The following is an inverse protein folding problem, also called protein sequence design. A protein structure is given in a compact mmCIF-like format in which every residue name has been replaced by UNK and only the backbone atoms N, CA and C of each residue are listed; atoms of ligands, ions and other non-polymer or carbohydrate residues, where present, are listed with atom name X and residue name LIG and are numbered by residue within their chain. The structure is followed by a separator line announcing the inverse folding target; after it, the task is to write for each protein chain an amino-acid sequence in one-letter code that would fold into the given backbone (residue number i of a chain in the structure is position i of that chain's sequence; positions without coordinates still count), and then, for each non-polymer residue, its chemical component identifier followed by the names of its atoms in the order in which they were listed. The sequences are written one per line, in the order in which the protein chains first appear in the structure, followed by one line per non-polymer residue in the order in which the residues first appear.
data_IF_800819976500
#
_entry.id   IF_800819976500
#
_cell.length_a   1.000
_cell.length_b   1.000
_cell.length_c   1.000
_cell.angle_alpha   90.00
_cell.angle_beta   90.00
_cell.angle_gamma   90.00
#
_symmetry.space_group_name_H-M   'P 1'
#
loop_
_entity.id
_entity.type
_entity.pdbx_description
1 polymer ?
#
# COMPACT_ATOMS: atom_id res chain seq x y z
N UNK A 1 -8.44 -21.16 8.34
CA UNK A 1 -8.91 -19.29 8.68
C UNK A 1 -8.15 -18.59 8.30
N UNK A 2 -8.77 -17.34 7.32
CA UNK A 2 -7.67 -16.37 6.56
C UNK A 2 -6.93 -15.50 7.41
N UNK A 3 -5.59 -15.17 7.06
CA UNK A 3 -4.24 -14.69 7.52
C UNK A 3 -4.22 -13.28 7.06
N UNK A 4 -5.45 -12.66 6.95
CA UNK A 4 -5.37 -11.21 7.15
C UNK A 4 -4.47 -10.82 8.02
N UNK A 5 -3.67 -10.09 7.25
CA UNK A 5 -2.50 -9.14 8.47
C UNK A 5 -3.69 -8.49 8.99
N UNK A 6 -3.35 -8.26 10.20
CA UNK A 6 -4.35 -7.73 11.43
C UNK A 6 -3.85 -5.94 11.14
N UNK A 7 -4.63 -5.27 11.68
CA UNK A 7 -5.00 -3.70 11.98
C UNK A 7 -4.07 -3.12 10.33
N UNK A 8 -4.36 -3.06 9.74
CA UNK A 8 -4.01 -2.87 7.99
C UNK A 8 -5.17 -3.22 7.23
N UNK A 9 -5.53 -2.17 6.18
CA UNK A 9 -6.24 -2.60 4.72
C UNK A 9 -5.56 -3.95 3.96
N UNK A 10 -6.27 -4.59 3.58
CA UNK A 10 -5.95 -5.74 2.93
C UNK A 10 -7.11 -5.24 1.63
N UNK A 11 -6.44 -5.68 0.28
CA UNK A 11 -7.25 -6.21 -0.98
C UNK A 11 -7.34 -7.54 -1.32
N UNK A 12 -8.77 -7.75 -1.18
CA UNK A 12 -9.10 -9.61 -1.54
C UNK A 12 -9.36 -9.42 -2.57
N UNK A 13 -8.45 -10.15 -3.46
CA UNK A 13 -9.35 -10.33 -4.94
C UNK A 13 -10.21 -11.56 -5.54
N UNK A 14 -10.99 -12.21 -4.27
CA UNK A 14 -11.26 -13.32 -4.38
C UNK A 14 -12.72 -12.61 -4.00
N UNK A 15 -13.29 -11.34 -3.21
CA UNK A 15 -14.00 -10.49 -3.13
C UNK A 15 -14.36 -9.12 -3.92
N UNK A 16 -13.34 -8.95 -4.48
CA UNK A 16 -12.85 -7.53 -5.33
C UNK A 16 -13.23 -6.52 -4.74
N UNK A 17 -13.21 -6.21 -3.08
CA UNK A 17 -12.92 -5.25 -1.83
C UNK A 17 -11.83 -5.05 -0.83
N UNK A 18 -11.60 -3.55 -0.25
CA UNK A 18 -10.70 -3.97 0.25
C UNK A 18 -11.17 -4.21 1.98
N UNK A 19 -10.49 -4.85 2.63
CA UNK A 19 -10.96 -5.62 3.86
C UNK A 19 -9.55 -5.05 4.64
N UNK A 20 -10.44 -4.57 6.14
CA UNK A 20 -9.72 -4.24 6.98
C UNK A 20 -10.03 -4.68 8.38
N UNK A 21 -8.93 -5.67 8.96
CA UNK A 21 -9.26 -6.79 10.34
C UNK A 21 -7.93 -6.39 11.46
N UNK A 22 -9.44 -5.53 12.45
CA UNK A 22 -9.04 -5.31 13.69
C UNK A 22 -8.75 -6.37 14.62
N UNK A 23 -8.06 -6.35 15.96
CA UNK A 23 -8.35 -7.12 16.95
C UNK A 23 -8.47 -6.39 18.01
N UNK A 24 -9.96 -6.44 18.29
CA UNK A 24 -10.61 -5.42 18.98
C UNK A 24 -11.53 -6.65 20.00
N UNK A 25 -11.13 -6.42 21.38
CA UNK A 25 -11.44 -7.43 22.67
C UNK A 25 -11.22 -9.01 22.42
N UNK A 26 -10.25 -9.37 21.39
CA UNK A 26 -10.04 -10.69 21.44
C UNK A 26 -10.68 -11.32 20.24
N UNK A 27 -11.18 -10.59 19.57
CA UNK A 27 -12.02 -10.69 18.45
C UNK A 27 -11.48 -10.04 17.32
N UNK A 28 -11.57 -10.98 16.24
CA UNK A 28 -11.43 -9.99 14.94
C UNK A 28 -12.70 -9.44 14.17
N UNK A 29 -12.59 -8.12 14.16
CA UNK A 29 -13.60 -7.27 13.72
C UNK A 29 -13.36 -6.93 12.19
N UNK A 30 -14.24 -6.85 10.97
CA UNK A 30 -13.84 -6.85 9.02
C UNK A 30 -14.75 -5.66 9.10
N UNK A 31 -13.76 -4.35 8.74
CA UNK A 31 -14.38 -3.70 8.18
C UNK A 31 -14.25 -3.68 6.42
N UNK A 32 -15.15 -3.52 5.49
CA UNK A 32 -15.22 -3.79 4.49
C UNK A 32 -15.26 -2.31 3.39
N UNK A 33 -15.12 -2.31 2.44
CA UNK A 33 -14.74 -0.90 1.65
C UNK A 33 -14.68 -1.36 0.23
N UNK A 34 -15.58 -1.24 -0.85
CA UNK A 34 -15.71 -1.38 -1.87
C UNK A 34 -14.14 -0.01 -3.07
N UNK A 35 -14.17 1.37 -2.64
CA UNK A 35 -13.12 1.99 -2.77
C UNK A 35 -12.02 1.71 -2.23
N UNK A 36 -11.22 2.14 -2.51
CA UNK A 36 -9.63 2.58 -1.85
C UNK A 36 -9.81 3.39 -0.46
N UNK A 37 -8.83 2.64 0.02
CA UNK A 37 -8.73 3.40 1.24
C UNK A 37 -7.73 4.32 1.14
N UNK A 38 -7.48 5.18 2.03
CA UNK A 38 -6.88 6.62 1.70
C UNK A 38 -5.48 6.05 2.08
N UNK A 39 -5.02 5.48 2.87
CA UNK A 39 -3.83 5.09 2.81
C UNK A 39 -3.07 4.07 1.43
N UNK A 40 -3.37 3.25 0.70
CA UNK A 40 -3.59 3.15 -0.29
C UNK A 40 -3.26 4.47 -0.96
N UNK A 41 -4.19 5.23 -1.63
CA UNK A 41 -4.11 6.47 -2.08
C UNK A 41 -2.69 7.33 -1.91
N UNK A 42 -2.92 7.16 -0.66
CA UNK A 42 -1.83 8.07 -0.14
C UNK A 42 -0.24 7.34 -0.50
N UNK A 43 -0.25 6.11 -0.91
CA UNK A 43 1.08 5.78 -1.07
C UNK A 43 1.43 5.73 -3.06
N UNK A 44 0.22 5.58 -3.59
CA UNK A 44 -0.11 6.17 -5.41
C UNK A 44 0.36 7.51 -5.13
N UNK A 45 -0.19 8.50 -4.47
CA UNK A 45 0.46 10.11 -4.61
C UNK A 45 1.61 10.01 -4.53
N UNK A 46 2.71 9.33 -3.63
CA UNK A 46 3.68 9.58 -3.15
C UNK A 46 4.52 8.70 -4.41
N UNK A 47 3.86 7.55 -5.08
CA UNK A 47 4.52 7.08 -6.30
C UNK A 47 4.87 7.74 -7.16
N UNK A 48 3.66 8.53 -7.47
CA UNK A 48 3.24 9.54 -8.56
C UNK A 48 4.37 10.76 -8.42
N UNK A 49 4.83 11.45 -7.46
CA UNK A 49 5.47 12.32 -6.71
C UNK A 49 6.83 11.98 -7.21
N UNK A 50 7.59 10.76 -6.79
CA UNK A 50 8.87 9.88 -7.18
C UNK A 50 9.16 10.06 -8.06
N UNK A 51 8.53 9.35 -9.04
CA UNK A 51 8.82 9.02 -10.82
C UNK A 51 8.36 10.22 -11.50
N UNK A 52 7.64 11.23 -11.13
CA UNK A 52 7.68 12.61 -11.12
C UNK A 52 9.24 13.38 -11.08
N UNK A 53 9.87 13.13 -10.03
CA UNK A 53 11.19 13.58 -9.76
C UNK A 53 12.18 12.81 -10.30
N UNK A 54 11.93 11.30 -10.64
CA UNK A 54 13.27 10.23 -11.50
C UNK A 54 13.21 10.61 -12.88
N UNK A 55 12.35 11.34 -13.44
CA UNK A 55 12.04 11.55 -14.87
C UNK A 55 13.24 13.04 -15.14
N UNK A 56 12.99 13.78 -13.69
CA UNK A 56 13.67 15.40 -13.98
C UNK A 56 15.53 14.94 -13.29
N UNK A 57 16.02 14.08 -12.15
CA UNK A 57 16.58 13.96 -11.98
C UNK A 57 17.78 13.29 -12.87
N UNK A 58 18.95 14.17 -12.69
CA UNK A 58 19.87 14.03 -14.01
C UNK A 58 21.23 13.22 -13.02
N UNK A 59 21.05 13.66 -11.64
CA UNK A 59 22.51 12.94 -11.24
C UNK A 59 21.76 11.58 -10.73
N UNK A 60 22.99 10.90 -11.07
CA UNK A 60 23.10 9.58 -11.29
C UNK A 60 22.78 8.55 -9.42
N UNK A 61 22.85 9.54 -8.82
CA UNK A 61 23.18 8.79 -7.11
C UNK A 61 21.84 9.38 -6.77
N UNK A 62 21.41 10.52 -6.63
CA UNK A 62 19.38 11.09 -6.37
C UNK A 62 18.69 10.34 -7.24
N UNK A 63 19.52 9.89 -8.38
CA UNK A 63 18.21 8.84 -9.22
C UNK A 63 18.13 7.45 -8.69
N UNK A 64 18.95 7.06 -8.52
CA UNK A 64 19.03 5.60 -7.42
C UNK A 64 18.19 5.60 -6.49
N UNK A 65 18.53 7.26 -5.78
CA UNK A 65 17.37 6.90 -3.89
C UNK A 65 16.14 6.98 -3.86
N UNK A 66 16.00 7.72 -5.51
CA UNK A 66 14.31 7.91 -5.60
C UNK A 66 14.04 6.76 -5.93
N UNK A 67 14.75 5.96 -7.08
CA UNK A 67 14.02 4.62 -7.28
C UNK A 67 14.21 3.65 -6.17
N UNK A 68 14.97 3.78 -5.16
CA UNK A 68 15.17 2.61 -3.80
C UNK A 68 13.81 3.10 -2.85
N UNK A 69 13.97 4.61 -2.81
CA UNK A 69 12.08 5.10 -1.98
C UNK A 69 11.01 4.51 -3.25
N UNK A 70 10.82 4.56 -4.01
CA UNK A 70 9.79 4.35 -5.25
C UNK A 70 9.89 2.60 -4.67
N UNK A 71 10.85 1.92 -5.00
CA UNK A 71 10.80 0.36 -4.48
C UNK A 71 10.10 -0.19 -3.24
N UNK A 72 10.40 0.62 -2.09
CA UNK A 72 9.91 0.49 -0.47
C UNK A 72 8.54 0.58 0.03
N UNK A 73 7.85 1.85 -1.51
CA UNK A 73 6.65 1.80 -1.30
C UNK A 73 5.95 1.12 -2.47
N UNK A 74 6.29 0.59 -3.16
CA UNK A 74 5.83 -0.38 -4.00
C UNK A 74 5.53 -1.57 -3.46
N UNK A 75 6.55 -1.98 -2.44
CA UNK A 75 6.93 -3.11 -1.80
C UNK A 75 5.65 -3.27 -0.30
N UNK A 76 5.36 -1.79 0.12
CA UNK A 76 4.46 -1.84 1.16
C UNK A 76 2.90 -1.95 -0.22
N UNK A 77 2.88 -1.40 -0.89
CA UNK A 77 1.67 -1.50 -1.15
C UNK A 77 1.68 -3.17 -2.00
N UNK A 78 2.22 -3.56 -2.16
CA UNK A 78 2.31 -5.54 -2.39
C UNK A 78 1.91 -6.13 -1.81
N UNK A 79 2.54 -5.83 -0.46
CA UNK A 79 2.21 -6.72 0.98
C UNK A 79 0.85 -5.92 1.35
N UNK A 80 -0.01 -5.17 0.74
CA UNK A 80 -1.26 -4.96 1.10
C UNK A 80 -2.56 -6.04 0.40
N UNK A 81 -1.61 -6.66 -0.77
CA UNK A 81 -2.76 -7.91 -1.76
C UNK A 81 -2.41 -9.32 -0.91
N UNK A 82 -3.62 -9.76 -0.31
CA UNK A 82 -3.77 -11.32 -0.02
C UNK A 82 -4.46 -11.78 -1.12
#
# INVERSE_FOLDING_TARGET
MRNHKLNRWNWSERAKKWVYVALEDGKRKYKYKATTPREFEALSIQIKELNEKLMMEDDFEKNNEIFKKMMLLSQKMQNMRE
#
